data_IF_949442641413
#
_entry.id   IF_949442641413
#
_cell.length_a   1.000
_cell.length_b   1.000
_cell.length_c   1.000
_cell.angle_alpha   90.00
_cell.angle_beta   90.00
_cell.angle_gamma   90.00
#
_symmetry.space_group_name_H-M   'P 1'
#
loop_
_entity.id
_entity.type
_entity.pdbx_description
1 polymer ?
#
# COMPACT_ATOMS: atom_id res chain seq x y z
N UNK A 1 34.56 -16.03 73.41
CA UNK A 1 34.12 -14.65 72.66
C UNK A 1 34.76 -13.58 71.85
N UNK A 2 34.09 -13.85 70.46
CA UNK A 2 34.57 -12.78 69.61
C UNK A 2 33.93 -13.17 68.03
N UNK A 3 32.36 -13.60 68.56
CA UNK A 3 31.92 -13.38 66.64
C UNK A 3 30.60 -12.64 66.69
N UNK A 4 30.21 -11.56 67.79
CA UNK A 4 28.05 -11.85 67.77
C UNK A 4 28.32 -10.02 67.40
N UNK A 5 29.44 -9.38 66.67
CA UNK A 5 29.51 -7.93 66.82
C UNK A 5 29.60 -7.55 65.46
N UNK A 6 29.33 -8.13 64.30
CA UNK A 6 29.08 -8.03 63.13
C UNK A 6 27.92 -7.99 61.95
N UNK A 7 26.99 -7.71 62.80
CA UNK A 7 25.25 -8.45 62.24
C UNK A 7 24.02 -7.22 62.71
N UNK A 8 24.82 -5.78 62.45
CA UNK A 8 23.86 -5.02 63.59
C UNK A 8 23.78 -3.57 62.54
N UNK A 9 24.54 -3.95 61.34
CA UNK A 9 24.72 -2.50 60.73
C UNK A 9 24.38 -2.22 58.87
N UNK A 10 23.45 -2.90 58.73
CA UNK A 10 22.77 -3.00 57.25
C UNK A 10 21.38 -2.72 57.24
N UNK A 11 20.65 -2.05 58.11
CA UNK A 11 19.00 -1.49 58.00
C UNK A 11 19.31 -0.36 57.54
N UNK A 12 19.80 0.14 56.17
CA UNK A 12 19.14 0.88 55.21
C UNK A 12 17.50 1.12 54.98
N UNK A 13 17.12 2.45 56.37
CA UNK A 13 15.84 2.79 56.00
C UNK A 13 15.65 2.73 54.68
N UNK A 14 14.47 2.48 53.99
CA UNK A 14 13.94 2.97 52.10
C UNK A 14 13.40 3.56 53.15
N UNK A 15 13.54 4.69 52.02
CA UNK A 15 12.87 5.92 51.99
C UNK A 15 11.14 5.80 51.25
N UNK A 16 10.03 6.46 51.54
CA UNK A 16 8.89 6.36 51.01
C UNK A 16 9.62 6.31 49.65
N UNK A 17 8.20 5.16 49.05
CA UNK A 17 8.76 5.37 47.39
C UNK A 17 8.27 7.39 46.54
N UNK A 18 9.08 6.75 45.77
CA UNK A 18 8.97 8.58 44.84
C UNK A 18 7.28 8.52 44.32
N UNK A 19 6.62 9.86 44.76
CA UNK A 19 5.48 9.86 44.10
C UNK A 19 5.63 9.54 42.36
N UNK A 20 4.14 8.86 42.22
CA UNK A 20 4.60 8.65 40.40
C UNK A 20 4.19 10.07 40.10
N UNK A 21 5.22 9.72 38.85
CA UNK A 21 5.47 11.16 38.16
C UNK A 21 4.01 11.23 37.39
N UNK A 22 3.72 12.71 37.11
CA UNK A 22 2.57 12.93 36.30
C UNK A 22 2.63 12.60 35.15
N UNK A 23 1.25 12.27 34.68
CA UNK A 23 0.63 11.59 33.64
C UNK A 23 1.77 12.65 32.23
N UNK A 24 2.35 11.87 31.68
CA UNK A 24 2.60 13.20 30.08
C UNK A 24 1.87 12.92 29.41
N UNK A 25 1.79 14.11 29.11
CA UNK A 25 0.34 14.43 28.47
C UNK A 25 0.72 14.02 27.13
N UNK A 26 -0.51 13.36 26.07
CA UNK A 26 0.03 12.93 24.97
C UNK A 26 0.57 13.63 24.06
N UNK A 27 1.71 12.93 23.66
CA UNK A 27 2.47 13.84 22.75
C UNK A 27 1.77 14.06 21.17
N UNK A 28 1.69 15.42 20.60
CA UNK A 28 1.13 15.81 19.69
C UNK A 28 1.77 15.07 18.43
N UNK A 29 1.55 15.07 17.61
CA UNK A 29 1.83 14.54 16.12
C UNK A 29 2.70 15.89 15.85
N UNK A 30 3.99 15.72 15.12
CA UNK A 30 4.20 16.76 14.43
C UNK A 30 3.57 17.26 13.32
N UNK A 31 3.65 18.56 12.70
CA UNK A 31 2.48 19.31 11.87
C UNK A 31 2.93 18.98 10.38
N UNK A 32 4.56 18.43 10.42
CA UNK A 32 4.50 17.86 9.39
C UNK A 32 4.08 16.10 8.58
N UNK A 33 3.70 15.68 9.54
CA UNK A 33 2.97 14.28 9.89
C UNK A 33 1.62 14.51 8.99
N UNK A 34 0.91 15.36 9.60
CA UNK A 34 -0.45 15.84 9.32
C UNK A 34 -0.24 16.56 7.99
N UNK A 35 0.52 17.18 7.19
CA UNK A 35 0.70 18.06 5.88
C UNK A 35 1.24 16.04 5.05
N UNK A 36 1.67 15.40 5.39
CA UNK A 36 1.79 14.19 4.35
C UNK A 36 0.59 13.68 4.56
N UNK A 37 -0.18 13.25 5.79
CA UNK A 37 -1.22 12.77 5.86
C UNK A 37 -2.44 13.57 4.81
N UNK A 38 -2.44 15.02 4.66
CA UNK A 38 -3.46 15.50 3.56
C UNK A 38 -3.04 15.49 2.42
N UNK A 39 -1.45 15.08 2.43
CA UNK A 39 -0.82 14.73 0.82
C UNK A 39 -1.27 14.08 0.45
N UNK A 40 -1.38 12.92 1.00
CA UNK A 40 -1.85 11.14 1.02
C UNK A 40 -3.35 11.27 0.54
N UNK A 41 -4.52 11.62 1.71
CA UNK A 41 -5.49 11.82 1.20
C UNK A 41 -5.90 12.35 -0.29
N UNK A 42 -5.52 13.79 -0.84
CA UNK A 42 -5.83 14.63 -1.84
C UNK A 42 -4.59 13.44 -2.86
N UNK A 43 -3.89 12.68 -2.74
CA UNK A 43 -3.04 12.18 -3.72
C UNK A 43 -3.90 11.14 -3.95
N UNK A 44 -4.60 9.97 -2.97
CA UNK A 44 -5.46 9.08 -3.17
C UNK A 44 -6.88 9.38 -3.65
N UNK A 45 -7.17 10.66 -3.42
CA UNK A 45 -8.61 11.20 -3.87
C UNK A 45 -8.51 11.23 -5.56
N UNK A 46 -7.30 11.59 -5.97
CA UNK A 46 -7.19 11.96 -7.37
C UNK A 46 -6.87 10.72 -7.85
N UNK A 47 -6.13 9.72 -7.50
CA UNK A 47 -5.68 8.42 -8.28
C UNK A 47 -7.16 7.83 -8.31
N UNK A 48 -7.38 6.83 -7.02
CA UNK A 48 -8.78 6.38 -7.01
C UNK A 48 -9.99 6.88 -7.56
N UNK A 49 -10.47 8.48 -8.00
CA UNK A 49 -11.34 8.71 -9.08
C UNK A 49 -11.08 8.48 -10.01
N UNK A 50 -10.27 7.78 -10.15
CA UNK A 50 -9.33 7.62 -12.22
C UNK A 50 -9.87 6.13 -12.14
N UNK A 51 -9.45 5.55 -11.15
CA UNK A 51 -8.92 3.92 -11.41
C UNK A 51 -10.10 2.79 -11.31
N UNK A 52 -11.20 2.98 -10.81
CA UNK A 52 -12.25 2.58 -10.97
C UNK A 52 -13.12 2.22 -12.42
N UNK A 53 -12.44 3.39 -12.62
CA UNK A 53 -13.23 3.77 -14.71
C UNK A 53 -12.34 3.38 -15.30
N UNK A 54 -10.97 2.90 -15.19
CA UNK A 54 -10.08 2.47 -16.48
C UNK A 54 -10.49 1.15 -16.88
N UNK A 55 -11.48 0.18 -16.72
CA UNK A 55 -11.48 -0.75 -16.88
C UNK A 55 -12.86 -0.15 -18.42
N UNK A 56 -13.86 0.37 -17.55
CA UNK A 56 -14.85 1.23 -19.00
C UNK A 56 -13.98 1.72 -19.47
N UNK A 57 -13.24 2.97 -19.25
CA UNK A 57 -12.63 3.66 -20.61
C UNK A 57 -11.73 2.88 -21.37
N UNK A 58 -10.77 2.28 -21.04
CA UNK A 58 -9.86 0.81 -21.74
C UNK A 58 -10.83 0.19 -22.93
N UNK A 59 -12.29 -0.86 -22.64
CA UNK A 59 -12.64 -1.70 -23.60
C UNK A 59 -14.29 -0.68 -23.72
N UNK A 60 -14.45 0.62 -23.05
CA UNK A 60 -15.31 0.88 -23.76
C UNK A 60 -15.88 2.23 -24.86
N UNK A 61 -14.73 2.47 -24.35
CA UNK A 61 -14.31 3.90 -25.25
C UNK A 61 -13.11 3.33 -26.38
N UNK A 62 -11.89 3.01 -25.75
CA UNK A 62 -10.30 2.47 -26.81
C UNK A 62 -10.64 1.62 -27.57
N UNK A 63 -11.85 0.19 -26.74
CA UNK A 63 -11.64 -0.68 -27.68
C UNK A 63 -11.16 -1.80 -27.67
N UNK A 64 -9.94 -1.28 -26.19
CA UNK A 64 -9.10 -2.33 -25.69
C UNK A 64 -10.28 -3.99 -25.30
N UNK A 65 -8.85 -4.72 -25.30
CA UNK A 65 -9.24 -5.87 -24.54
C UNK A 65 -8.68 -6.42 -23.05
N UNK A 66 -8.98 -7.41 -22.73
CA UNK A 66 -8.96 -7.73 -21.12
C UNK A 66 -7.60 -7.99 -20.91
N UNK A 67 -6.68 -8.22 -21.71
CA UNK A 67 -5.30 -8.26 -21.47
C UNK A 67 -4.15 -6.87 -21.48
N UNK A 68 -5.30 -5.68 -22.13
CA UNK A 68 -4.63 -4.31 -22.17
C UNK A 68 -4.69 -4.36 -20.46
N UNK A 69 -5.79 -4.16 -20.10
CA UNK A 69 -6.38 -4.53 -18.47
C UNK A 69 -5.19 -5.49 -17.72
N UNK A 70 -5.06 -6.41 -18.11
CA UNK A 70 -3.88 -7.02 -16.71
C UNK A 70 -2.56 -6.55 -17.37
N UNK A 71 -2.25 -6.53 -18.07
CA UNK A 71 -1.11 -5.63 -19.02
C UNK A 71 -1.09 -3.92 -17.98
N UNK A 72 -2.09 -3.48 -17.78
CA UNK A 72 -1.96 -2.06 -16.91
C UNK A 72 -1.73 -2.51 -15.51
N UNK A 73 -2.14 -3.37 -14.75
CA UNK A 73 -2.14 -3.39 -13.36
C UNK A 73 -1.38 -4.34 -13.29
N UNK A 74 -0.55 -5.26 -14.02
CA UNK A 74 0.63 -5.96 -13.84
C UNK A 74 2.10 -5.13 -14.00
N UNK A 75 2.10 -4.44 -15.27
CA UNK A 75 3.17 -3.53 -15.49
C UNK A 75 3.42 -2.02 -14.34
N UNK A 76 1.90 -1.39 -14.05
CA UNK A 76 2.03 -0.85 -13.09
C UNK A 76 2.43 -0.97 -11.50
N UNK A 77 2.24 -1.97 -11.40
CA UNK A 77 2.61 -2.96 -10.09
C UNK A 77 4.47 -3.10 -9.95
N UNK A 78 4.80 -3.44 -10.89
CA UNK A 78 6.30 -3.89 -11.43
C UNK A 78 7.11 -2.72 -11.42
N UNK A 79 6.12 -1.79 -12.09
CA UNK A 79 7.12 -0.29 -12.39
C UNK A 79 7.27 0.26 -10.80
N UNK A 80 6.35 -0.04 -10.38
CA UNK A 80 6.31 0.54 -8.49
C UNK A 80 6.97 0.31 -8.06
N UNK A 81 7.23 -1.69 -8.12
CA UNK A 81 7.98 -1.97 -7.43
C UNK A 81 9.34 -2.02 -7.66
N UNK A 82 10.11 -1.79 -8.85
CA UNK A 82 11.15 -1.87 -9.02
C UNK A 82 11.72 -0.04 -8.70
N UNK A 83 11.27 1.28 -9.50
CA UNK A 83 11.42 2.23 -8.78
C UNK A 83 11.43 2.17 -7.16
N UNK A 84 10.85 1.63 -6.39
CA UNK A 84 10.84 1.75 -5.05
C UNK A 84 11.70 1.20 -4.45
N UNK A 85 12.49 0.05 -4.63
CA UNK A 85 14.19 -0.45 -4.59
C UNK A 85 15.32 0.46 -4.86
N UNK A 86 15.45 1.31 -5.97
CA UNK A 86 16.44 2.09 -6.46
C UNK A 86 15.86 3.39 -5.49
N UNK A 87 14.42 3.92 -5.47
CA UNK A 87 14.38 5.53 -4.45
C UNK A 87 14.92 5.28 -3.12
N UNK A 88 14.76 3.99 -2.95
CA UNK A 88 14.84 3.62 -0.74
C UNK A 88 16.59 4.09 -0.79
N UNK A 89 17.35 3.82 -1.45
CA UNK A 89 18.64 4.04 -1.58
C UNK A 89 19.35 5.42 -2.18
N UNK A 90 18.41 6.38 -2.96
CA UNK A 90 18.42 7.32 -2.78
C UNK A 90 18.17 8.45 -1.83
N UNK A 91 16.73 7.71 -1.06
CA UNK A 91 16.68 8.87 0.14
C UNK A 91 17.06 8.29 1.12
N UNK A 92 18.45 7.52 1.52
CA UNK A 92 19.43 7.45 2.35
C UNK A 92 20.29 8.92 2.32
N UNK A 93 19.93 9.56 1.33
CA UNK A 93 21.00 10.92 1.37
C UNK A 93 19.94 11.62 1.44
N UNK A 94 19.73 12.49 3.01
CA UNK A 94 18.72 13.58 3.22
C UNK A 94 18.34 14.50 2.19
N UNK A 95 19.10 15.32 1.58
CA UNK A 95 19.11 16.41 0.64
C UNK A 95 18.66 15.88 -0.58
N UNK A 96 17.93 14.61 -1.09
CA UNK A 96 17.76 14.31 -2.34
C UNK A 96 16.35 13.84 -1.84
N UNK A 97 15.47 13.89 -0.75
CA UNK A 97 14.39 13.32 -0.24
C UNK A 97 13.07 14.51 -1.01
N UNK A 98 13.30 15.54 -0.72
CA UNK A 98 12.54 16.69 -0.79
C UNK A 98 11.73 16.44 -2.71
N UNK A 99 13.29 16.71 -3.10
CA UNK A 99 13.30 16.70 -4.88
C UNK A 99 12.32 15.51 -5.49
N UNK A 100 12.95 14.16 -4.77
CA UNK A 100 12.25 13.35 -5.29
C UNK A 100 10.50 12.99 -4.43
N UNK A 101 10.32 13.53 -3.68
CA UNK A 101 9.19 13.67 -3.02
C UNK A 101 8.03 14.62 -4.10
N UNK A 102 8.80 15.83 -4.58
CA UNK A 102 7.95 16.82 -5.46
C UNK A 102 8.32 16.13 -7.05
N UNK A 103 9.11 15.00 -7.06
CA UNK A 103 8.95 14.87 -8.21
C UNK A 103 8.22 14.11 -9.03
N UNK A 104 7.88 12.87 -8.07
CA UNK A 104 6.80 11.95 -7.77
C UNK A 104 5.20 12.29 -7.94
N UNK A 105 5.31 13.49 -7.28
CA UNK A 105 3.89 13.80 -7.32
C UNK A 105 3.51 14.44 -8.91
N UNK A 106 4.65 15.39 -9.50
CA UNK A 106 4.10 16.09 -10.38
C UNK A 106 3.78 15.21 -11.32
N UNK A 107 4.79 14.41 -11.87
CA UNK A 107 4.62 12.86 -12.34
C UNK A 107 3.31 12.58 -12.58
N UNK A 108 2.67 12.62 -11.68
CA UNK A 108 1.36 11.82 -10.87
C UNK A 108 0.21 12.71 -11.34
N UNK A 109 0.87 14.40 -10.97
CA UNK A 109 -0.47 15.41 -11.61
C UNK A 109 -0.60 15.51 -13.14
N UNK A 110 0.59 15.02 -13.97
CA UNK A 110 0.51 15.41 -15.23
C UNK A 110 -0.22 14.55 -16.08
N UNK A 111 -0.03 13.50 -15.07
CA UNK A 111 -0.16 11.96 -16.41
C UNK A 111 -1.38 11.62 -15.96
N UNK A 112 -1.81 11.72 -15.31
CA UNK A 112 -3.15 10.98 -15.00
C UNK A 112 -4.57 11.96 -15.57
N UNK A 113 -4.12 13.06 -15.92
CA UNK A 113 -5.31 14.02 -16.76
C UNK A 113 -5.17 13.68 -18.15
N UNK A 114 -4.17 13.32 -18.07
CA UNK A 114 -3.88 12.93 -19.87
C UNK A 114 -4.03 11.33 -20.61
N UNK A 115 -4.38 10.86 -19.50
CA UNK A 115 -5.28 9.69 -19.40
C UNK A 115 -6.51 9.62 -20.47
N UNK A 116 -7.01 10.69 -19.90
CA UNK A 116 -8.60 10.81 -20.95
C UNK A 116 -8.21 10.98 -21.72
N UNK A 117 -6.94 11.85 -22.64
CA UNK A 117 -6.76 12.15 -23.81
C UNK A 117 -6.33 11.08 -24.44
N UNK A 118 -6.07 9.74 -24.12
CA UNK A 118 -5.60 8.63 -24.68
C UNK A 118 -6.63 8.18 -25.94
N UNK A 119 -6.08 7.85 -27.04
CA UNK A 119 -6.96 7.51 -28.73
C UNK A 119 -6.80 5.85 -28.90
N UNK A 120 -5.65 5.17 -27.50
CA UNK A 120 -5.42 3.58 -27.64
C UNK A 120 -5.42 3.27 -26.21
N UNK A 121 -5.63 1.76 -26.25
CA UNK A 121 -5.19 1.08 -25.27
C UNK A 121 -3.85 1.05 -24.26
N UNK A 122 -3.07 0.94 -24.99
CA UNK A 122 -1.77 0.92 -25.17
C UNK A 122 -1.00 2.25 -24.25
N UNK A 123 -1.72 3.42 -24.52
CA UNK A 123 -1.65 4.36 -24.24
C UNK A 123 -1.58 4.63 -22.67
N UNK A 124 -3.07 4.29 -22.55
CA UNK A 124 -3.04 4.31 -20.83
C UNK A 124 -2.52 3.59 -19.94
N UNK A 125 -1.90 2.18 -20.68
CA UNK A 125 -1.34 1.43 -19.94
C UNK A 125 0.37 2.03 -20.35
N UNK A 126 0.92 2.66 -20.58
CA UNK A 126 2.31 3.47 -20.69
C UNK A 126 2.05 4.64 -19.43
N UNK A 127 1.17 5.23 -19.90
CA UNK A 127 0.83 6.56 -18.62
C UNK A 127 0.91 6.02 -17.47
N UNK A 128 -0.20 4.63 -17.15
CA UNK A 128 -0.03 4.04 -15.68
C UNK A 128 1.03 3.33 -15.62
N UNK A 129 1.93 2.77 -16.41
CA UNK A 129 3.32 2.88 -15.77
C UNK A 129 4.02 4.38 -15.35
N UNK A 130 4.14 5.58 -16.08
CA UNK A 130 4.70 6.42 -15.51
C UNK A 130 4.15 6.82 -14.32
N UNK A 131 2.57 6.88 -13.88
CA UNK A 131 1.90 6.91 -12.76
C UNK A 131 2.64 6.33 -11.36
N UNK A 132 2.95 5.36 -12.22
CA UNK A 132 3.08 4.36 -10.70
C UNK A 132 4.59 4.86 -11.09
N UNK A 133 5.82 4.98 -11.84
CA UNK A 133 7.14 5.38 -11.39
C UNK A 133 7.35 6.53 -10.46
N UNK A 134 5.93 7.35 -10.54
CA UNK A 134 6.23 8.78 -9.67
C UNK A 134 5.97 8.27 -8.26
N UNK A 135 4.87 6.99 -8.22
CA UNK A 135 4.48 6.65 -7.05
C UNK A 135 5.98 5.97 -6.10
N UNK A 136 6.57 5.51 -6.95
CA UNK A 136 7.70 4.63 -6.86
C UNK A 136 9.13 5.31 -5.91
N UNK A 137 9.28 6.33 -7.01
CA UNK A 137 10.03 7.54 -6.59
C UNK A 137 9.49 8.70 -5.01
N UNK A 138 8.10 8.83 -4.92
CA UNK A 138 7.90 9.81 -3.83
C UNK A 138 7.70 9.02 -2.17
N UNK A 139 7.63 7.35 -2.42
CA UNK A 139 7.49 6.75 -1.42
C UNK A 139 8.18 6.32 -0.35
N UNK A 140 9.72 6.15 -0.85
CA UNK A 140 10.49 5.77 0.23
C UNK A 140 10.99 6.85 0.99
N UNK A 141 11.64 8.04 0.13
CA UNK A 141 11.82 9.32 0.65
C UNK A 141 10.62 10.39 2.13
N UNK A 142 9.42 10.19 1.39
CA UNK A 142 7.93 10.49 2.59
C UNK A 142 8.38 9.72 3.12
N UNK A 143 8.08 8.21 3.62
CA UNK A 143 8.06 7.63 4.49
C UNK A 143 9.32 7.76 5.79
N UNK A 144 10.66 7.97 5.11
CA UNK A 144 11.51 8.29 5.44
C UNK A 144 11.44 9.95 6.58
N UNK A 145 11.07 10.58 5.64
CA UNK A 145 11.10 12.07 6.21
C UNK A 145 10.27 11.94 7.24
N UNK A 146 9.17 11.21 7.29
CA UNK A 146 8.23 10.92 8.36
C UNK A 146 8.49 10.47 9.59
N UNK A 147 9.60 9.16 9.56
CA UNK A 147 9.94 8.33 10.06
C UNK A 147 11.12 9.20 11.41
N UNK A 148 11.72 10.52 10.57
CA UNK A 148 12.79 11.47 11.32
C UNK A 148 12.30 12.27 11.88
N UNK A 149 10.94 12.77 11.63
CA UNK A 149 10.55 14.03 12.56
C UNK A 149 9.41 13.20 13.76
N UNK A 150 9.20 12.13 13.40
CA UNK A 150 8.15 11.30 14.52
C UNK A 150 9.30 11.11 15.70
N UNK A 151 9.19 11.08 17.32
CA UNK A 151 9.72 9.98 18.23
C UNK A 151 9.59 8.62 17.93
N UNK A 152 10.28 7.95 18.23
CA UNK A 152 10.00 6.33 18.14
C UNK A 152 8.93 6.02 18.39
N UNK A 153 8.27 6.18 19.83
CA UNK A 153 7.53 5.58 20.45
C UNK A 153 5.92 6.78 19.87
N UNK A 154 6.10 7.17 19.06
CA UNK A 154 4.66 8.16 17.95
C UNK A 154 4.73 7.35 16.73
N UNK A 155 5.60 6.98 16.06
CA UNK A 155 6.25 6.10 14.94
C UNK A 155 4.87 5.42 14.63
N UNK A 156 4.26 4.62 15.02
CA UNK A 156 2.65 4.08 14.60
C UNK A 156 2.27 4.64 14.75
N UNK A 157 1.40 5.66 15.38
CA UNK A 157 0.18 6.62 15.38
C UNK A 157 0.67 7.44 14.33
N UNK A 158 2.19 8.37 13.50
CA UNK A 158 2.08 8.91 12.55
C UNK A 158 1.76 8.24 11.21
N UNK A 159 2.25 6.82 10.79
CA UNK A 159 2.15 6.13 9.95
C UNK A 159 0.64 5.51 9.92
N UNK A 160 0.09 5.42 10.86
CA UNK A 160 -1.69 5.21 10.56
C UNK A 160 -2.34 6.01 10.79
N UNK A 161 -2.17 7.40 10.88
CA UNK A 161 -2.64 8.37 10.38
C UNK A 161 -2.55 8.62 9.18
N UNK A 162 -1.30 8.45 8.22
CA UNK A 162 -0.95 8.46 7.00
C UNK A 162 -1.94 7.52 6.05
N UNK A 163 -1.97 6.40 6.73
CA UNK A 163 -2.62 5.22 6.15
C UNK A 163 -4.15 5.68 6.05
N UNK A 164 -4.63 6.20 7.35
CA UNK A 164 -6.16 6.18 7.47
C UNK A 164 -6.74 7.69 6.33
N UNK A 165 -5.42 8.46 5.97
CA UNK A 165 -5.79 9.64 5.31
C UNK A 165 -5.53 8.98 4.05
N UNK A 166 -4.79 8.19 3.18
CA UNK A 166 -4.85 7.00 2.35
C UNK A 166 -5.92 6.52 1.98
N UNK A 167 -6.74 5.56 2.89
CA UNK A 167 -8.09 5.04 2.98
C UNK A 167 -8.74 6.14 2.85
N UNK A 168 -8.93 7.18 3.44
CA UNK A 168 -10.00 8.23 3.39
C UNK A 168 -10.42 8.95 1.77
N UNK A 169 -9.09 8.93 1.37
CA UNK A 169 -8.78 9.68 -0.02
C UNK A 169 -9.11 8.69 -0.76
N UNK A 170 -9.28 7.65 -1.16
CA UNK A 170 -9.50 6.19 -1.32
C UNK A 170 -11.30 6.01 -1.91
N UNK A 171 -11.53 6.45 -0.19
CA UNK A 171 -13.18 6.67 -0.24
C UNK A 171 -14.06 7.57 -1.14
N UNK A 172 -13.15 8.79 -0.80
CA UNK A 172 -13.92 10.17 -1.04
C UNK A 172 -13.77 10.45 -2.60
N UNK A 173 -12.35 9.97 -3.21
CA UNK A 173 -12.39 10.21 -4.44
C UNK A 173 -13.43 9.77 -5.53
N UNK A 174 -13.44 7.97 -5.47
CA UNK A 174 -14.74 7.85 -6.31
C UNK A 174 -16.27 7.95 -5.68
N UNK A 175 -16.35 8.07 -4.66
CA UNK A 175 -17.68 9.04 -4.25
C UNK A 175 -18.02 10.09 -5.24
N UNK A 176 -17.34 10.73 -5.34
CA UNK A 176 -17.23 12.11 -6.03
C UNK A 176 -17.26 11.81 -7.90
N UNK A 177 -16.43 10.72 -8.22
CA UNK A 177 -16.61 10.23 -9.38
C UNK A 177 -18.16 9.27 -10.02
N UNK A 178 -18.45 8.78 -8.81
CA UNK A 178 -19.91 8.58 -9.08
C UNK A 178 -21.23 9.54 -8.99
N UNK A 179 -21.10 10.26 -8.26
CA UNK A 179 -21.70 11.65 -7.90
C UNK A 179 -21.90 12.75 -9.45
N UNK A 180 -20.67 12.77 -10.03
CA UNK A 180 -20.72 13.23 -11.45
C UNK A 180 -21.12 12.51 -12.54
N UNK A 181 -20.83 11.11 -12.05
CA UNK A 181 -21.17 9.93 -13.47
C UNK A 181 -22.87 9.92 -13.25
N UNK A 182 -23.38 10.13 -12.58
CA UNK A 182 -24.82 9.57 -11.59
C UNK A 182 -25.67 10.48 -12.27
N UNK A 183 -25.35 11.75 -11.97
CA UNK A 183 -25.77 13.41 -12.86
C UNK A 183 -26.28 13.57 -14.14
N UNK A 184 -25.11 12.56 -14.93
CA UNK A 184 -25.36 13.08 -16.07
C UNK A 184 -24.40 13.98 -16.14
N UNK A 185 -23.57 14.81 -15.18
CA UNK A 185 -23.07 16.16 -15.82
C UNK A 185 -21.81 15.99 -16.17
N UNK A 186 -20.98 15.14 -16.20
CA UNK A 186 -19.65 14.15 -17.02
C UNK A 186 -19.80 12.74 -17.30
N UNK A 187 -19.05 12.69 -18.40
CA UNK A 187 -18.64 11.18 -19.13
C UNK A 187 -17.37 10.98 -18.33
N UNK A 188 -16.87 9.20 -18.77
CA UNK A 188 -15.79 8.95 -18.30
C UNK A 188 -14.55 9.79 -18.55
N UNK A 189 -14.31 10.10 -19.37
CA UNK A 189 -12.91 10.87 -19.94
C UNK A 189 -13.27 12.64 -19.03
N UNK A 190 -14.01 13.25 -19.14
CA UNK A 190 -14.26 14.62 -18.42
C UNK A 190 -13.90 14.25 -16.15
N UNK A 191 -14.54 13.09 -16.34
CA UNK A 191 -14.15 12.74 -14.75
C UNK A 191 -12.69 12.73 -14.99
N UNK A 192 -11.83 11.97 -15.80
CA UNK A 192 -10.27 11.42 -15.48
C UNK A 192 -9.95 13.11 -15.75
N UNK A 193 -10.29 13.88 -16.59
CA UNK A 193 -9.68 15.36 -16.97
C UNK A 193 -9.79 16.18 -15.42
N UNK A 194 -10.80 15.81 -14.91
CA UNK A 194 -10.76 16.40 -13.89
C UNK A 194 -10.15 16.34 -12.06
N UNK A 195 -9.51 15.02 -12.05
CA UNK A 195 -8.67 14.49 -11.47
C UNK A 195 -7.20 15.67 -11.42
N UNK A 196 -7.13 16.73 -12.70
CA UNK A 196 -6.18 17.72 -12.42
C UNK A 196 -6.38 18.44 -11.33
N UNK A 197 -7.75 19.13 -10.48
CA UNK A 197 -8.12 19.75 -9.72
C UNK A 197 -7.28 19.70 -8.38
N UNK A 198 -7.82 18.15 -7.91
CA UNK A 198 -7.29 17.55 -6.82
C UNK A 198 -5.61 17.67 -6.86
N UNK A 199 -4.85 16.82 -7.93
CA UNK A 199 -4.02 16.63 -8.42
C UNK A 199 -2.80 18.27 -7.64
N UNK A 200 -3.12 19.22 -8.87
CA UNK A 200 -2.67 20.79 -8.59
C UNK A 200 -2.77 20.86 -7.09
N UNK A 201 -3.84 20.56 -6.62
CA UNK A 201 -3.95 21.15 -4.73
C UNK A 201 -2.47 19.81 -4.33
N UNK A 202 -2.57 18.33 -4.26
CA UNK A 202 -1.43 17.80 -3.70
C UNK A 202 -0.03 18.48 -4.60
N UNK A 203 0.39 18.90 -5.65
CA UNK A 203 2.08 19.35 -5.97
C UNK A 203 1.90 20.62 -4.96
N UNK A 204 1.19 21.77 -4.89
CA UNK A 204 1.02 22.97 -4.33
C UNK A 204 1.45 22.03 -2.75
N UNK A 205 0.84 21.56 -2.37
CA UNK A 205 0.62 20.56 -0.30
C UNK A 205 2.48 20.17 -0.44
N UNK A 206 2.64 19.02 -1.38
CA UNK A 206 3.82 18.51 -1.74
C UNK A 206 5.47 19.34 -1.34
N UNK A 207 4.96 20.91 -2.46
CA UNK A 207 6.52 21.62 -2.31
C UNK A 207 6.40 22.59 -1.30
N UNK A 208 4.90 22.82 -0.60
CA UNK A 208 4.93 23.56 0.73
C UNK A 208 6.03 22.63 2.11
N UNK A 209 5.21 21.52 1.66
CA UNK A 209 5.40 20.46 3.05
C UNK A 209 7.25 20.38 2.92
N UNK A 210 7.80 19.76 2.37
CA UNK A 210 9.12 19.59 1.88
C UNK A 210 9.90 21.28 1.81
N UNK A 211 9.33 22.20 1.60
CA UNK A 211 9.84 23.64 2.11
C UNK A 211 9.71 23.96 3.61
N UNK A 212 8.76 23.32 4.85
CA UNK A 212 8.43 24.00 6.03
C UNK A 212 9.57 23.00 6.46
N UNK A 213 9.75 21.53 6.43
CA UNK A 213 11.27 21.19 6.57
C UNK A 213 12.37 21.78 6.60
N UNK A 214 12.55 22.13 5.42
CA UNK A 214 13.98 23.11 5.45
C UNK A 214 14.14 24.17 5.95
N UNK A 215 13.06 24.70 6.62
CA UNK A 215 12.69 25.72 7.29
C UNK A 215 12.94 25.30 9.22
N UNK A 216 12.65 24.00 9.53
CA UNK A 216 12.92 23.52 10.89
C UNK A 216 14.15 22.42 10.54
N UNK A 217 14.47 22.16 9.65
CA UNK A 217 16.16 21.52 9.47
C UNK A 217 17.15 22.83 10.34
N UNK A 218 17.00 23.60 9.29
CA UNK A 218 17.57 25.24 9.00
C UNK A 218 17.90 25.45 10.95
N UNK A 219 16.36 26.27 11.51
CA UNK A 219 16.28 26.16 13.02
C UNK A 219 16.62 25.23 13.73
N UNK A 220 16.35 24.25 13.77
CA UNK A 220 16.91 22.92 14.30
C UNK A 220 18.61 23.19 14.36
N UNK A 221 19.36 23.21 13.51
CA UNK A 221 20.99 23.05 13.57
C UNK A 221 21.36 24.32 14.00
N UNK A 222 20.93 25.06 13.95
CA UNK A 222 21.05 26.89 14.53
C UNK A 222 20.79 26.38 16.17
N UNK A 223 20.08 26.16 16.61
CA UNK A 223 19.74 25.71 18.28
C UNK A 223 20.87 23.96 18.69
N UNK A 224 20.65 23.10 17.50
CA UNK A 224 21.87 22.56 17.67
C UNK A 224 23.18 23.16 17.67
N UNK A 225 23.82 23.96 17.32
CA UNK A 225 25.13 24.57 17.41
C UNK A 225 25.31 25.55 18.66
N UNK A 226 23.86 25.98 19.23
CA UNK A 226 24.14 26.92 19.86
C UNK A 226 24.24 26.03 21.37
N UNK A 227 23.45 25.16 21.10
CA UNK A 227 23.95 23.94 22.14
C UNK A 227 24.82 23.02 22.53
N UNK A 228 25.97 23.51 22.11
CA UNK A 228 27.14 22.29 21.92
C UNK A 228 26.89 20.52 21.83
N UNK A 229 25.83 20.13 21.20
CA UNK A 229 25.20 18.92 21.03
C UNK A 229 25.62 18.26 20.03
N UNK A 230 26.75 17.41 20.10
CA UNK A 230 27.59 16.62 18.59
C UNK A 230 26.85 15.95 18.45
N UNK A 231 26.13 15.57 17.62
CA UNK A 231 25.45 14.65 17.11
C UNK A 231 25.61 13.14 16.38
N UNK A 232 26.15 12.44 17.25
CA UNK A 232 26.75 11.28 16.95
C UNK A 232 26.04 10.76 16.40
N UNK A 233 26.96 10.35 15.06
CA UNK A 233 26.63 9.31 13.92
C UNK A 233 25.80 7.87 14.78
N UNK A 234 24.97 7.52 14.11
CA UNK A 234 24.77 6.13 14.45
C UNK A 234 25.51 5.47 14.04
N UNK A 235 26.06 4.14 14.67
CA UNK A 235 27.20 3.16 14.15
C UNK A 235 26.83 2.66 13.02
N UNK A 236 27.77 2.21 12.09
CA UNK A 236 26.91 0.88 11.30
C UNK A 236 26.49 -0.48 11.90
N UNK A 237 25.49 -0.61 11.23
CA UNK A 237 24.50 -2.03 11.81
C UNK A 237 25.81 -2.78 10.70
N UNK A 238 26.28 -3.50 12.11
CA UNK A 238 27.18 -4.87 11.25
C UNK A 238 26.89 -6.43 11.33
N UNK A 239 25.36 -6.09 11.53
CA UNK A 239 24.56 -7.24 11.55
C UNK A 239 24.32 -7.63 10.34
N UNK A 240 24.65 -8.85 10.25
CA UNK A 240 24.65 -10.23 9.51
C UNK A 240 23.08 -10.32 8.30
N UNK A 241 23.00 -10.13 7.16
CA UNK A 241 22.04 -10.38 6.29
C UNK A 241 21.66 -11.41 6.55
N UNK A 242 20.62 -11.74 6.72
CA UNK A 242 19.85 -12.97 7.40
C UNK A 242 18.77 -13.34 6.01
N UNK A 243 19.29 -14.09 4.77
CA UNK A 243 18.46 -13.57 3.87
C UNK A 243 16.65 -14.42 4.40
N UNK A 244 15.92 -13.67 3.24
CA UNK A 244 14.66 -14.07 3.91
C UNK A 244 14.46 -15.88 3.32
N UNK A 245 14.44 -16.67 4.24
CA UNK A 245 13.82 -17.58 3.79
C UNK A 245 13.35 -17.80 2.51
N UNK A 246 13.58 -18.50 1.27
CA UNK A 246 13.36 -18.57 -0.05
C UNK A 246 11.83 -18.68 -0.25
N UNK A 247 11.54 -20.13 0.41
CA UNK A 247 9.62 -20.45 0.06
C UNK A 247 8.72 -19.25 0.58
N UNK A 248 8.97 -18.66 1.42
CA UNK A 248 7.87 -17.80 1.76
C UNK A 248 7.58 -17.03 0.52
N UNK A 249 8.86 -16.00 0.55
CA UNK A 249 9.17 -15.43 -0.44
C UNK A 249 8.51 -15.98 -1.92
N UNK A 250 9.20 -17.20 -2.76
CA UNK A 250 8.33 -18.12 -3.87
C UNK A 250 6.56 -18.11 -3.54
N UNK A 251 6.14 -18.52 -2.46
CA UNK A 251 4.79 -18.53 -2.02
C UNK A 251 3.71 -17.02 -2.58
N UNK A 252 4.79 -15.97 -1.46
CA UNK A 252 4.17 -14.97 -1.49
C UNK A 252 3.72 -14.30 -3.35
N UNK A 253 4.94 -14.86 -3.86
CA UNK A 253 5.50 -14.01 -5.65
C UNK A 253 3.78 -15.31 -6.27
N UNK A 254 4.05 -16.56 -5.88
CA UNK A 254 3.49 -17.15 -6.34
C UNK A 254 1.61 -16.96 -6.23
N UNK A 255 1.23 -16.52 -5.07
CA UNK A 255 -0.17 -16.10 -5.00
C UNK A 255 -0.46 -14.38 -5.78
N UNK A 256 0.84 -13.60 -6.12
CA UNK A 256 0.89 -12.54 -6.81
C UNK A 256 0.77 -13.27 -8.33
N UNK A 257 1.28 -13.71 -8.77
CA UNK A 257 1.20 -14.32 -10.14
C UNK A 257 -0.18 -15.09 -10.27
N UNK A 258 -0.60 -15.39 -9.33
CA UNK A 258 -2.24 -16.31 -9.49
C UNK A 258 -3.30 -15.42 -9.43
N UNK A 259 -2.97 -14.03 -8.54
CA UNK A 259 -4.12 -13.65 -8.28
C UNK A 259 -4.89 -12.32 -9.54
N UNK A 260 -5.74 -12.42 -9.50
CA UNK A 260 -6.51 -11.93 -10.29
C UNK A 260 -6.29 -10.25 -10.17
N UNK A 261 -6.10 -9.95 -11.22
CA UNK A 261 -5.55 -8.35 -11.46
C UNK A 261 -7.04 -7.21 -11.16
N UNK A 262 -7.29 -6.28 -10.32
CA UNK A 262 -8.63 -5.53 -9.81
C UNK A 262 -9.46 -5.18 -10.98
N UNK A 263 -8.39 -4.59 -11.81
CA UNK A 263 -8.98 -4.30 -13.43
C UNK A 263 -10.17 -5.47 -14.03
N UNK A 264 -9.53 -6.58 -13.97
CA UNK A 264 -10.67 -7.72 -14.49
C UNK A 264 -12.04 -8.02 -13.57
N UNK A 265 -11.75 -7.83 -12.09
CA UNK A 265 -12.23 -8.39 -11.42
C UNK A 265 -14.11 -7.14 -11.40
N UNK A 266 -13.38 -6.06 -11.74
CA UNK A 266 -14.41 -4.59 -12.34
C UNK A 266 -14.98 -5.27 -13.84
N UNK A 267 -13.66 -5.40 -14.49
CA UNK A 267 -14.82 -5.79 -15.88
C UNK A 267 -15.74 -6.71 -15.91
N UNK A 268 -15.55 -8.00 -15.00
CA UNK A 268 -16.35 -9.41 -14.85
C UNK A 268 -17.52 -8.17 -14.29
N UNK A 269 -17.43 -7.59 -13.32
CA UNK A 269 -18.93 -7.05 -12.75
C UNK A 269 -19.57 -5.84 -13.63
N UNK A 270 -18.61 -5.64 -14.36
CA UNK A 270 -19.22 -4.76 -15.52
C UNK A 270 -20.41 -5.93 -16.66
N UNK A 271 -19.60 -6.78 -17.32
CA UNK A 271 -20.15 -7.65 -17.84
C UNK A 271 -21.30 -8.48 -17.64
N UNK A 272 -21.50 -8.28 -16.12
CA UNK A 272 -22.42 -9.13 -15.23
C UNK A 272 -24.02 -8.25 -15.24
N UNK A 273 -23.87 -6.40 -15.42
CA UNK A 273 -24.60 -5.74 -15.21
C UNK A 273 -24.25 -4.86 -14.16
N UNK A 274 -23.48 -4.41 -13.69
CA UNK A 274 -22.95 -3.25 -12.97
C UNK A 274 -23.04 -2.36 -13.84
N UNK A 275 -23.67 -0.77 -13.80
CA UNK A 275 -23.47 -0.08 -14.42
C UNK A 275 -21.98 0.75 -14.35
N UNK A 276 -21.31 1.52 -15.64
CA UNK A 276 -19.89 2.21 -15.29
C UNK A 276 -20.14 3.41 -13.97
N UNK A 277 -21.53 3.77 -14.31
CA UNK A 277 -21.63 5.02 -13.20
C UNK A 277 -21.48 3.95 -11.58
N UNK A 278 -21.67 3.33 -11.32
CA UNK A 278 -22.31 2.39 -10.28
C UNK A 278 -20.74 1.58 -9.99
N UNK A 279 -20.07 1.50 -10.88
CA UNK A 279 -18.69 1.17 -10.42
C UNK A 279 -17.72 2.02 -9.30
N UNK A 280 -17.62 2.74 -9.38
CA UNK A 280 -16.61 3.88 -8.01
C UNK A 280 -17.17 3.68 -7.12
N UNK A 281 -18.79 3.89 -6.64
CA UNK A 281 -18.97 3.24 -5.59
C UNK A 281 -18.85 1.92 -5.01
N UNK A 282 -19.09 0.91 -5.68
CA UNK A 282 -18.66 -0.61 -5.83
C UNK A 282 -17.12 -0.23 -5.18
N UNK A 283 -16.39 0.48 -5.71
CA UNK A 283 -14.77 0.50 -5.33
C UNK A 283 -14.55 1.60 -3.99
N UNK A 284 -15.11 2.31 -3.49
CA UNK A 284 -15.33 3.11 -2.68
C UNK A 284 -15.36 1.92 -1.05
N UNK A 285 -17.00 1.41 -1.54
CA UNK A 285 -17.28 0.41 -0.25
C UNK A 285 -16.58 -1.25 -0.43
N UNK A 286 -15.42 -1.38 -1.34
CA UNK A 286 -14.32 -2.47 -1.19
C UNK A 286 -13.58 -1.65 -0.44
N UNK A 287 -12.67 -0.75 -0.71
CA UNK A 287 -11.80 0.23 0.54
C UNK A 287 -12.25 0.21 1.99
N UNK A 288 -13.47 0.60 2.02
CA UNK A 288 -13.92 0.30 3.45
C UNK A 288 -13.88 -1.13 3.94
N UNK A 289 -14.65 -2.08 3.27
CA UNK A 289 -14.22 -3.04 4.07
C UNK A 289 -12.65 -3.90 3.32
N UNK A 290 -11.57 -3.09 2.88
CA UNK A 290 -10.41 -3.61 2.92
C UNK A 290 -9.95 -2.65 4.17
N UNK A 291 -10.05 -1.86 4.35
CA UNK A 291 -9.94 -0.80 5.69
C UNK A 291 -10.11 -1.99 6.76
N UNK A 292 -11.19 -1.52 7.08
CA UNK A 292 -11.67 -2.66 8.37
C UNK A 292 -11.17 -4.06 8.60
N UNK A 293 -11.19 -4.79 7.41
CA UNK A 293 -10.57 -6.03 7.63
C UNK A 293 -8.92 -6.15 7.41
N UNK A 294 -8.00 -4.96 7.35
CA UNK A 294 -6.83 -4.67 7.51
C UNK A 294 -6.68 -4.98 9.30
N UNK A 295 -7.95 -4.02 10.33
CA UNK A 295 -7.19 -3.93 11.55
C UNK A 295 -7.50 -5.81 12.20
N UNK A 296 -8.42 -6.23 11.60
CA UNK A 296 -8.56 -7.66 11.80
C UNK A 296 -7.47 -8.62 11.79
N UNK A 297 -7.27 -8.54 10.51
CA UNK A 297 -5.97 -9.07 9.68
C UNK A 297 -4.97 -8.70 10.14
N UNK A 298 -4.71 -7.73 10.91
CA UNK A 298 -3.63 -7.42 11.99
C UNK A 298 -3.54 -8.34 13.11
N UNK A 299 -4.77 -7.81 13.84
CA UNK A 299 -4.97 -8.78 15.55
C UNK A 299 -5.07 -10.10 15.11
N UNK A 300 -5.56 -10.66 13.93
CA UNK A 300 -5.16 -12.53 13.56
C UNK A 300 -3.97 -12.42 13.15
N UNK A 301 -2.94 -12.04 12.76
CA UNK A 301 -2.08 -12.19 12.37
C UNK A 301 -1.30 -12.16 13.57
N UNK A 302 -1.44 -11.57 14.42
CA UNK A 302 -0.89 -11.10 15.94
C UNK A 302 -0.89 -12.51 17.05
N UNK A 303 -2.25 -13.20 16.98
CA UNK A 303 -2.57 -14.20 17.68
C UNK A 303 -2.31 -15.37 17.23
N UNK A 304 -2.39 -15.73 16.03
CA UNK A 304 -2.78 -17.22 14.89
C UNK A 304 -1.32 -17.34 14.37
N UNK A 305 0.00 -16.06 13.67
CA UNK A 305 0.73 -16.24 13.67
C UNK A 305 0.39 -15.56 12.08
N UNK A 306 1.50 -14.91 11.31
CA UNK A 306 1.35 -14.36 10.15
C UNK A 306 0.72 -15.59 8.90
N UNK A 307 1.67 -16.82 9.00
CA UNK A 307 1.21 -17.96 7.73
C UNK A 307 -0.16 -18.40 8.31
N UNK A 308 -0.06 -18.60 9.05
CA UNK A 308 -1.83 -19.11 9.51
C UNK A 308 -3.04 -17.89 8.74
N UNK A 309 -2.75 -16.90 9.10
CA UNK A 309 -3.76 -15.88 8.74
C UNK A 309 -3.58 -15.83 7.35
N UNK A 310 -2.19 -15.19 6.61
CA UNK A 310 -2.20 -15.57 5.11
C UNK A 310 -2.82 -16.59 4.01
N UNK A 311 -2.78 -18.28 4.80
CA UNK A 311 -3.45 -18.92 4.42
C UNK A 311 -4.68 -19.25 4.50
N UNK A 312 -5.65 -18.77 5.43
CA UNK A 312 -7.45 -18.45 5.65
C UNK A 312 -7.50 -17.78 4.22
N UNK A 313 -6.57 -16.32 4.44
CA UNK A 313 -6.96 -15.43 3.11
C UNK A 313 -6.85 -16.52 1.57
N UNK A 314 -5.80 -17.25 1.68
CA UNK A 314 -5.92 -17.94 0.23
C UNK A 314 -6.86 -18.29 -0.05
N UNK A 315 -7.26 -19.55 0.87
CA UNK A 315 -8.68 -20.07 0.45
C UNK A 315 -9.86 -19.37 0.41
N UNK A 316 -9.89 -18.32 1.06
CA UNK A 316 -10.88 -17.11 0.78
C UNK A 316 -11.36 -17.25 -0.20
N UNK A 317 -9.52 -16.30 -0.88
CA UNK A 317 -9.75 -16.12 -2.21
C UNK A 317 -10.09 -17.05 -3.30
N UNK A 318 -9.38 -18.22 -2.92
CA UNK A 318 -10.04 -19.29 -4.14
C UNK A 318 -11.39 -19.38 -3.71
N UNK A 319 -11.75 -19.98 -2.91
CA UNK A 319 -13.73 -19.38 -2.64
C UNK A 319 -14.14 -18.30 -3.39
N UNK A 320 -13.95 -16.97 -3.45
CA UNK A 320 -14.46 -16.07 -3.91
C UNK A 320 -14.42 -15.45 -5.38
N UNK A 321 -12.53 -16.24 -5.73
CA UNK A 321 -12.68 -16.41 -7.33
C UNK A 321 -13.55 -17.46 -7.96
N UNK A 322 -13.64 -18.30 -7.76
CA UNK A 322 -14.95 -19.51 -7.78
C UNK A 322 -15.64 -19.23 -7.72
N UNK A 323 -16.47 -17.84 -6.76
CA UNK A 323 -17.56 -18.03 -6.60
C UNK A 323 -18.02 -16.29 -8.09
N UNK A 324 -16.80 -15.58 -8.34
CA UNK A 324 -16.62 -14.75 -9.54
C UNK A 324 -16.87 -15.22 -10.70
N UNK A 325 -16.41 -16.30 -11.36
CA UNK A 325 -16.41 -17.40 -12.47
C UNK A 325 -17.74 -17.50 -12.73
N UNK A 326 -18.36 -18.26 -11.27
CA UNK A 326 -20.06 -18.74 -11.61
C UNK A 326 -21.08 -17.54 -11.42
N UNK A 327 -20.67 -16.39 -11.37
CA UNK A 327 -21.48 -14.88 -10.70
C UNK A 327 -22.11 -15.08 -12.16
N UNK A 328 -23.57 -14.90 -11.91
CA UNK A 328 -24.52 -14.78 -13.14
C UNK A 328 -25.47 -13.04 -12.97
N UNK A 329 -25.44 -12.94 -11.89
CA UNK A 329 -25.70 -11.63 -11.61
C UNK A 329 -25.39 -10.10 -10.84
N UNK A 330 -25.30 -8.62 -11.12
CA UNK A 330 -24.63 -7.80 -10.72
C UNK A 330 -24.54 -8.06 -8.95
N UNK A 331 -25.80 -8.06 -8.02
CA UNK A 331 -25.95 -8.53 -6.44
C UNK A 331 -24.52 -9.56 -6.68
N UNK A 332 -24.68 -10.56 -7.35
CA UNK A 332 -23.65 -11.38 -6.84
C UNK A 332 -21.91 -11.04 -7.23
N UNK A 333 -21.88 -10.12 -8.09
CA UNK A 333 -20.37 -9.67 -8.21
C UNK A 333 -20.24 -8.66 -7.27
N UNK A 334 -21.32 -7.59 -6.96
CA UNK A 334 -21.32 -7.18 -5.35
C UNK A 334 -20.53 -7.57 -4.49
N UNK A 335 -21.29 -8.62 -3.97
CA UNK A 335 -21.04 -9.47 -2.55
C UNK A 335 -20.18 -9.81 -3.27
N UNK A 336 -19.49 -10.71 -4.61
CA UNK A 336 -17.94 -11.18 -4.58
C UNK A 336 -16.87 -10.18 -4.08
N UNK A 337 -17.29 -9.15 -4.61
CA UNK A 337 -15.84 -8.06 -4.97
C UNK A 337 -15.68 -7.62 -3.69
N UNK A 338 -17.12 -7.52 -2.44
CA UNK A 338 -16.91 -6.66 -1.39
C UNK A 338 -16.17 -7.67 -0.55
N UNK A 339 -16.55 -8.93 -0.45
CA UNK A 339 -15.63 -10.36 0.46
C UNK A 339 -14.37 -10.43 0.18
N UNK A 340 -14.06 -9.84 -1.58
CA UNK A 340 -12.65 -9.86 -1.74
C UNK A 340 -12.04 -8.67 -0.97
N UNK A 341 -12.68 -7.56 -0.39
CA UNK A 341 -11.76 -6.72 0.18
C UNK A 341 -11.61 -7.24 1.53
N UNK A 342 -12.32 -8.38 2.04
CA UNK A 342 -11.68 -9.11 3.43
C UNK A 342 -10.47 -9.93 3.11
N UNK A 343 -10.35 -10.41 1.60
CA UNK A 343 -9.27 -11.48 1.47
C UNK A 343 -7.48 -10.29 1.36
N UNK A 344 -7.55 -9.09 1.13
CA UNK A 344 -6.48 -8.03 1.10
C UNK A 344 -6.66 -7.97 2.51
N UNK A 345 -7.40 -7.94 3.48
CA UNK A 345 -6.84 -7.11 4.59
C UNK A 345 -6.12 -8.58 5.69
N UNK A 346 -6.58 -9.82 4.76
CA UNK A 346 -6.25 -11.30 5.38
C UNK A 346 -4.64 -11.42 5.41
N UNK A 347 -4.13 -11.16 3.71
CA UNK A 347 -2.95 -11.10 2.94
C UNK A 347 -2.18 -10.40 3.23
N UNK A 348 -2.20 -9.02 2.95
CA UNK A 348 -1.31 -7.94 3.05
C UNK A 348 -0.61 -7.51 4.26
N UNK A 349 -1.47 -7.91 5.13
CA UNK A 349 -0.40 -7.23 6.78
C UNK A 349 0.48 -8.41 7.05
N UNK A 350 0.01 -9.76 6.78
CA UNK A 350 0.65 -10.82 7.18
C UNK A 350 1.87 -11.24 6.33
N UNK A 351 1.67 -10.35 5.25
CA UNK A 351 3.00 -11.00 4.28
C UNK A 351 4.24 -9.82 4.66
N UNK A 352 3.86 -8.47 5.12
CA UNK A 352 4.53 -7.55 5.63
C UNK A 352 5.10 -8.02 6.73
N UNK A 353 4.39 -8.45 7.60
CA UNK A 353 4.66 -9.17 8.92
C UNK A 353 6.08 -9.82 8.67
N UNK A 354 5.58 -10.85 7.81
CA UNK A 354 6.24 -12.34 7.58
C UNK A 354 8.11 -12.04 7.23
N UNK A 355 7.85 -10.54 6.12
CA UNK A 355 9.23 -9.68 5.49
C UNK A 355 10.06 -9.29 6.77
N UNK A 356 9.09 -8.61 7.31
CA UNK A 356 9.90 -8.08 8.62
C UNK A 356 10.63 -8.91 9.24
N UNK A 357 9.55 -9.98 9.88
CA UNK A 357 10.53 -10.80 11.04
C UNK A 357 11.42 -11.87 10.38
N UNK A 358 11.73 -11.52 8.41
CA UNK A 358 12.61 -12.19 8.22
C UNK A 358 13.90 -11.08 7.74
N UNK A 359 14.04 -9.64 8.20
CA UNK A 359 14.48 -9.23 7.26
C UNK A 359 15.78 -8.80 8.37
N UNK A 360 15.55 -8.81 9.72
CA UNK A 360 16.57 -8.78 10.30
C UNK A 360 16.59 -7.01 10.76
N UNK A 361 18.20 -6.32 10.64
CA UNK A 361 18.74 -5.40 11.15
C UNK A 361 18.52 -4.75 9.26
N UNK A 362 18.49 -5.34 8.18
CA UNK A 362 18.47 -4.93 6.76
C UNK A 362 17.33 -4.95 6.38
N UNK A 363 16.08 -4.34 7.19
CA UNK A 363 14.53 -4.85 6.62
C UNK A 363 14.60 -3.98 4.94
N UNK A 364 14.93 -2.60 4.84
CA UNK A 364 14.95 -2.43 3.44
C UNK A 364 14.89 -3.17 2.42
N UNK A 365 16.22 -3.95 2.25
CA UNK A 365 16.59 -4.64 1.19
C UNK A 365 16.23 -6.13 1.65
N UNK A 366 15.30 -6.42 2.44
CA UNK A 366 14.35 -7.61 2.61
C UNK A 366 13.00 -7.02 1.87
N UNK A 367 12.78 -5.86 2.41
CA UNK A 367 11.44 -5.23 1.45
C UNK A 367 11.78 -5.12 -0.01
N UNK A 368 12.94 -4.90 -0.32
CA UNK A 368 13.44 -4.74 -1.63
C UNK A 368 12.92 -5.86 -2.72
N UNK A 369 13.83 -7.13 -2.13
CA UNK A 369 13.58 -7.99 -2.69
C UNK A 369 11.99 -8.69 -2.74
N UNK A 370 11.33 -8.46 -1.52
CA UNK A 370 9.98 -8.92 -1.38
C UNK A 370 9.16 -8.39 -2.45
N UNK A 371 9.53 -6.50 -3.01
CA UNK A 371 8.62 -5.88 -3.58
C UNK A 371 9.43 -6.14 -5.26
N UNK A 372 10.64 -7.02 -5.40
CA UNK A 372 10.94 -6.92 -6.90
C UNK A 372 10.33 -8.24 -7.43
N UNK A 373 10.41 -9.12 -6.25
CA UNK A 373 9.87 -10.84 -6.62
C UNK A 373 8.46 -10.33 -6.94
N UNK A 374 7.18 -9.87 -6.00
CA UNK A 374 5.98 -9.87 -5.87
C UNK A 374 5.53 -8.59 -7.40
N UNK A 375 6.66 -7.50 -7.61
CA UNK A 375 6.12 -6.85 -8.71
C UNK A 375 6.25 -7.91 -10.13
N UNK A 376 7.35 -8.86 -10.33
CA UNK A 376 7.43 -9.31 -11.62
C UNK A 376 6.56 -10.12 -11.73
N UNK A 377 5.86 -11.24 -10.43
CA UNK A 377 5.02 -12.09 -10.32
C UNK A 377 3.93 -11.36 -10.51
N UNK A 378 3.36 -10.14 -10.12
CA UNK A 378 2.23 -9.19 -10.55
C UNK A 378 2.21 -8.85 -12.68
N UNK A 379 3.33 -8.83 -12.74
CA UNK A 379 3.44 -8.64 -14.44
C UNK A 379 3.15 -9.61 -15.12
N UNK A 380 3.62 -11.09 -15.10
CA UNK A 380 3.60 -12.22 -15.21
C UNK A 380 1.91 -12.99 -15.32
N UNK A 381 1.52 -12.65 -14.19
CA UNK A 381 -0.24 -13.01 -13.44
C UNK A 381 -0.94 -11.79 -14.43
N UNK A 382 -0.46 -10.87 -14.14
CA UNK A 382 -1.46 -9.73 -14.58
C UNK A 382 -1.74 -9.93 -16.53
N UNK A 383 -0.38 -10.16 -17.01
CA UNK A 383 -0.99 -10.58 -18.57
C UNK A 383 -1.06 -11.88 -18.67
N UNK A 384 -0.24 -12.88 -18.16
CA UNK A 384 -1.26 -14.44 -18.05
C UNK A 384 -2.81 -14.27 -18.35
N UNK A 385 -2.90 -13.67 -16.98
CA UNK A 385 -4.88 -14.06 -16.64
C UNK A 385 -5.10 -12.77 -17.61
N UNK A 386 -5.08 -11.98 -18.04
CA UNK A 386 -5.39 -10.58 -19.17
C UNK A 386 -5.83 -11.60 -20.19
N UNK A 387 -4.84 -12.55 -20.93
CA UNK A 387 -4.50 -13.12 -22.22
C UNK A 387 -5.97 -14.37 -21.76
N UNK A 388 -5.65 -15.32 -20.85
CA UNK A 388 -6.44 -15.83 -20.40
C UNK A 388 -7.81 -15.78 -20.78
N UNK A 389 -8.33 -14.49 -19.99
CA UNK A 389 -9.82 -13.52 -20.29
C UNK A 389 -9.67 -13.37 -21.41
N UNK A 390 -9.45 -12.90 -21.90
CA UNK A 390 -9.74 -12.31 -23.20
C UNK A 390 -9.64 -13.78 -24.41
N UNK A 391 -8.97 -14.68 -24.61
CA UNK A 391 -9.24 -15.92 -25.37
C UNK A 391 -9.89 -16.66 -24.85
N UNK A 392 -10.40 -17.26 -23.70
CA UNK A 392 -11.18 -18.51 -22.78
C UNK A 392 -12.01 -17.76 -22.44
N UNK A 393 -11.75 -15.86 -21.63
CA UNK A 393 -13.63 -15.61 -21.10
C UNK A 393 -13.11 -15.83 -19.60
N UNK A 394 -14.06 -14.75 -18.98
CA UNK A 394 -14.26 -14.68 -17.34
C UNK A 394 -14.01 -15.75 -16.57
N UNK A 395 -15.08 -16.92 -16.74
CA UNK A 395 -14.96 -17.94 -16.16
C UNK A 395 -13.81 -18.92 -16.52
N UNK A 396 -13.12 -18.81 -17.20
CA UNK A 396 -12.00 -19.52 -17.26
C UNK A 396 -10.72 -19.06 -16.66
N UNK A 397 -10.52 -18.11 -16.87
CA UNK A 397 -9.42 -16.72 -16.08
C UNK A 397 -9.64 -17.26 -14.34
N UNK A 398 -10.85 -16.64 -14.21
CA UNK A 398 -11.17 -17.04 -12.32
C UNK A 398 -11.18 -18.21 -12.16
N UNK A 399 -11.23 -19.50 -13.05
CA UNK A 399 -11.22 -20.76 -12.02
C UNK A 399 -9.83 -21.23 -12.40
N UNK A 400 -9.11 -20.46 -13.10
CA UNK A 400 -7.53 -20.89 -13.18
C UNK A 400 -7.10 -20.22 -12.33
N UNK A 401 -7.08 -18.99 -11.81
CA UNK A 401 -6.72 -18.03 -10.41
C UNK A 401 -7.18 -18.19 -9.67
N UNK A 402 -8.47 -19.65 -9.31
CA UNK A 402 -9.13 -20.46 -8.46
C UNK A 402 -8.17 -21.45 -7.90
N UNK A 403 -8.05 -22.05 -8.84
CA UNK A 403 -7.00 -23.41 -8.69
C UNK A 403 -6.06 -23.17 -8.27
N UNK A 404 -5.43 -21.89 -8.77
CA UNK A 404 -3.66 -21.92 -8.41
C UNK A 404 -3.95 -21.29 -7.00
N UNK A 405 -4.68 -20.64 -6.66
CA UNK A 405 -5.01 -20.08 -5.23
C UNK A 405 -4.87 -21.18 -4.37
N UNK A 406 -5.76 -22.15 -4.32
CA UNK A 406 -6.23 -23.34 -3.87
C UNK A 406 -5.24 -24.34 -4.02
N UNK A 407 -4.15 -24.96 -4.71
CA UNK A 407 -3.15 -25.44 -4.92
C UNK A 407 -1.91 -24.80 -4.17
N UNK A 408 -1.82 -23.85 -3.90
CA UNK A 408 -0.62 -22.91 -3.33
C UNK A 408 -1.51 -23.14 -1.80
N UNK A 409 -2.69 -22.87 -1.24
CA UNK A 409 -3.65 -23.18 -0.02
C UNK A 409 -3.14 -24.60 0.44
N UNK A 410 -2.71 -25.61 -0.37
CA UNK A 410 -2.81 -26.84 -0.25
C UNK A 410 -1.10 -27.17 0.40
N UNK A 411 -0.04 -26.39 -0.72
CA UNK A 411 0.89 -26.69 -0.24
C UNK A 411 1.75 -26.29 0.79
N UNK A 412 0.69 -24.81 1.25
CA UNK A 412 1.26 -24.04 2.46
C UNK A 412 1.75 -25.10 3.45
N UNK A 413 0.70 -25.85 3.70
CA UNK A 413 0.68 -26.44 5.42
C UNK A 413 2.49 -26.98 4.98
N UNK A 414 2.06 -27.91 4.08
CA UNK A 414 3.65 -29.15 3.77
C UNK A 414 4.82 -28.25 3.70
N UNK A 415 4.95 -26.98 3.24
CA UNK A 415 6.01 -25.89 3.48
C UNK A 415 6.41 -25.60 4.95
N UNK A 416 5.51 -25.23 5.32
CA UNK A 416 5.84 -24.26 7.01
C UNK A 416 5.45 -25.30 7.47
N UNK A 417 5.04 -26.60 7.86
CA UNK A 417 5.29 -27.52 8.70
C UNK A 417 6.87 -28.09 8.46
N UNK A 418 8.35 -27.59 7.73
CA UNK A 418 9.19 -28.18 7.55
C UNK A 418 10.01 -27.24 8.50
N UNK A 419 9.66 -26.48 9.29
CA UNK A 419 10.31 -25.78 10.12
C UNK A 419 10.30 -26.22 11.71
#
# INVERSE_FOLDING_TARGET
>A
MRKDAAASAARGVAGPPAPPAPPVPPARLPRQVKLFGALSLLNDFASEMIYPLLPAFVTGVLGGGAEALGALDGAAEFAASFVKFGAGRLADRPARRGPLIVLGYAIAVVVRPLIGLTAAAWQVVGLRVVDRVGKGLRTPPRDALMADVTAPALRGRAFGLQRGMDHAGAVLGPLLAWALLSSGSANVRSVIAWSLAPGVAVLVLAVWAVKDRAIEDGRGRERTVEAGVATRPLPPSTALYRPLPPWPLLAISAFYLLRMPETLIILRSQQLGVPVAAVPLLWAAVHVVKSSSSFAGGAWSDRFGPGRTMWIGWVCYALLASGMALARTPAQAWGVFLALGVVWGLTESPERALVAESGGDRQGSGFGVYHGATGLAALAGGIGLGVLYQHFGAAAAFLASAAGGLALALAWPVVAMRR
#
